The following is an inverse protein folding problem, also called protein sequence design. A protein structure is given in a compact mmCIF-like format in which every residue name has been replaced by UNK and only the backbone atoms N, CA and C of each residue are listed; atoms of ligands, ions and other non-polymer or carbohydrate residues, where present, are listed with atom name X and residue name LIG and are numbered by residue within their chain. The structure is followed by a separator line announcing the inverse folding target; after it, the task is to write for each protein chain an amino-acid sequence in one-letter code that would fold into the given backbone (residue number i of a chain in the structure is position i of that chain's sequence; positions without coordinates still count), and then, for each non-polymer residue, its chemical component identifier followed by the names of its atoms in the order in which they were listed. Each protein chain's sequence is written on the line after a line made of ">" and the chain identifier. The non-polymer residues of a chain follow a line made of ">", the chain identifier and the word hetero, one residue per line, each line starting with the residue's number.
data_IF_311040103655
#
_entry.id   IF_311040103655
#
_cell.length_a   1.000
_cell.length_b   1.000
_cell.length_c   1.000
_cell.angle_alpha   90.00
_cell.angle_beta   90.00
_cell.angle_gamma   90.00
#
_symmetry.space_group_name_H-M   'P 1'
#
loop_
_entity.id
_entity.type
_entity.pdbx_description
1 polymer ?
#
# COMPACT_ATOMS: atom_id res chain seq x y z
N UNK A 1 -9.84 10.63 -2.23
CA UNK A 1 -11.00 9.97 -1.07
C UNK A 1 -11.51 11.08 -0.48
N UNK A 2 -10.46 12.24 0.86
CA UNK A 2 -10.81 12.85 1.54
C UNK A 2 -10.95 14.62 1.06
N UNK A 3 -10.89 14.92 -0.18
CA UNK A 3 -11.16 16.13 -0.33
C UNK A 3 -12.90 16.54 -1.12
N UNK A 4 -13.76 15.26 -1.80
CA UNK A 4 -14.80 15.49 -1.43
C UNK A 4 -15.88 14.97 -1.00
N UNK A 5 -15.72 14.58 0.16
CA UNK A 5 -16.30 13.96 1.49
C UNK A 5 -15.50 15.67 2.12
N UNK A 6 -14.97 15.88 2.47
CA UNK A 6 -14.48 17.82 3.26
C UNK A 6 -15.74 18.68 2.55
N UNK A 7 -15.58 18.60 0.79
CA UNK A 7 -16.66 19.38 0.23
C UNK A 7 -18.00 19.15 0.58
N UNK A 8 -18.43 17.86 0.63
CA UNK A 8 -19.87 17.32 1.15
C UNK A 8 -20.29 18.01 2.78
N UNK A 9 -19.42 17.67 3.59
CA UNK A 9 -19.82 17.98 4.96
C UNK A 9 -19.10 19.12 5.57
N UNK A 10 -19.04 20.16 4.61
CA UNK A 10 -18.21 21.51 4.86
C UNK A 10 -17.18 21.30 5.98
N UNK A 11 -16.31 20.30 5.99
CA UNK A 11 -15.40 20.41 7.01
C UNK A 11 -14.38 20.55 6.55
N UNK A 12 -13.23 21.67 7.28
CA UNK A 12 -11.96 22.28 6.86
C UNK A 12 -10.82 21.30 6.99
N UNK A 13 -10.86 20.59 8.16
CA UNK A 13 -9.23 19.77 7.88
C UNK A 13 -10.14 18.06 8.55
N UNK A 14 -9.73 17.37 7.68
CA UNK A 14 -10.14 15.99 7.87
C UNK A 14 -9.24 14.77 6.72
N UNK A 15 -9.10 14.02 6.96
CA UNK A 15 -8.24 12.68 6.30
C UNK A 15 -9.38 11.35 6.12
N UNK A 16 -7.67 10.21 5.57
CA UNK A 16 -8.50 8.81 5.82
C UNK A 16 -7.68 7.98 6.97
N UNK A 17 -8.21 6.57 6.95
CA UNK A 17 -7.18 5.78 8.21
C UNK A 17 -5.83 5.14 7.49
N UNK A 18 -4.74 5.96 7.13
CA UNK A 18 -2.88 4.95 7.11
C UNK A 18 -3.81 3.83 8.42
N UNK A 19 -3.73 3.80 9.92
CA UNK A 19 -3.70 2.79 10.65
C UNK A 19 -4.27 1.43 10.59
N UNK A 20 -5.89 1.94 10.46
CA UNK A 20 -6.74 1.09 9.85
C UNK A 20 -6.77 -0.01 8.73
N UNK A 21 -6.54 1.05 7.77
CA UNK A 21 -6.36 0.44 6.71
C UNK A 21 -4.87 -0.65 6.32
N UNK A 22 -3.94 -0.10 7.41
CA UNK A 22 -2.60 -1.04 7.72
C UNK A 22 -2.51 -2.18 8.44
N UNK A 23 -3.70 -1.76 9.34
CA UNK A 23 -4.20 -3.07 10.48
C UNK A 23 -4.82 -4.20 9.67
N UNK A 24 -6.06 -3.78 8.63
CA UNK A 24 -6.33 -5.27 7.72
C UNK A 24 -5.30 -5.38 7.01
N UNK A 25 -4.80 -4.65 6.08
CA UNK A 25 -3.41 -5.05 5.43
C UNK A 25 -2.53 -6.31 6.12
N UNK A 26 -2.09 -6.19 7.26
CA UNK A 26 -1.15 -6.85 7.80
C UNK A 26 -1.72 -8.20 7.90
N UNK A 27 -3.00 -8.21 8.42
CA UNK A 27 -3.79 -9.60 8.48
C UNK A 27 -4.32 -10.27 6.97
N UNK A 28 -4.51 -9.65 6.56
CA UNK A 28 -5.44 -10.30 5.26
C UNK A 28 -4.00 -10.36 4.07
N UNK A 29 -2.93 -10.04 3.90
CA UNK A 29 -1.83 -9.97 3.40
C UNK A 29 -1.18 -10.79 4.12
N UNK A 30 -0.90 -11.24 5.20
CA UNK A 30 -0.75 -12.38 6.03
C UNK A 30 -1.66 -13.93 5.92
N UNK A 31 -2.73 -13.85 5.84
CA UNK A 31 -3.90 -14.49 5.46
C UNK A 31 -3.84 -15.17 3.90
N UNK A 32 -3.26 -14.11 2.80
CA UNK A 32 -3.34 -13.92 1.87
C UNK A 32 -1.42 -15.31 1.40
N UNK A 33 -1.20 -14.27 2.34
CA UNK A 33 0.42 -15.05 1.87
C UNK A 33 0.34 -16.59 2.30
N UNK A 34 -0.04 -16.97 3.54
CA UNK A 34 -0.07 -18.75 4.12
C UNK A 34 -0.77 -19.18 2.95
N UNK A 35 -1.79 -18.70 2.36
CA UNK A 35 -2.69 -19.60 1.17
C UNK A 35 -1.74 -19.61 0.27
N UNK A 36 -1.05 -19.16 -0.47
CA UNK A 36 0.18 -18.91 -1.24
C UNK A 36 1.23 -19.56 -1.22
N UNK A 37 1.60 -20.09 0.39
CA UNK A 37 2.51 -20.99 0.80
C UNK A 37 1.86 -22.65 0.24
N UNK A 38 1.04 -22.17 0.91
CA UNK A 38 -0.02 -23.87 0.64
C UNK A 38 -0.49 -24.14 -1.00
N UNK A 39 -0.44 -23.04 -1.98
CA UNK A 39 -0.69 -23.07 -3.34
C UNK A 39 0.78 -23.70 -4.19
N UNK A 40 1.57 -22.80 -3.88
CA UNK A 40 2.99 -23.47 -3.71
C UNK A 40 3.61 -24.66 -3.42
N UNK A 41 3.38 -24.79 -2.17
CA UNK A 41 3.56 -26.59 -1.67
C UNK A 41 2.86 -27.51 -2.74
N UNK A 42 1.38 -27.23 -2.92
CA UNK A 42 0.56 -28.33 -3.78
C UNK A 42 1.15 -28.53 -5.26
N UNK A 43 1.87 -27.37 -5.73
CA UNK A 43 2.32 -27.42 -7.15
C UNK A 43 3.35 -27.42 -7.12
N UNK A 44 4.63 -27.94 -6.06
CA UNK A 44 5.79 -28.84 -6.08
C UNK A 44 6.87 -28.01 -6.16
N UNK A 45 6.52 -26.49 -5.60
CA UNK A 45 7.78 -25.35 -5.43
C UNK A 45 8.61 -25.98 -4.63
N UNK A 46 10.23 -25.84 -5.02
CA UNK A 46 11.15 -26.57 -4.06
C UNK A 46 11.54 -25.43 -3.06
N UNK A 47 12.18 -25.79 -1.83
CA UNK A 47 12.35 -25.42 -0.87
C UNK A 47 13.45 -23.83 -1.06
N UNK A 48 14.24 -24.59 -2.11
CA UNK A 48 15.54 -23.52 -2.45
C UNK A 48 15.18 -22.93 -3.97
N UNK A 49 13.42 -22.95 -4.57
CA UNK A 49 12.68 -22.47 -5.46
C UNK A 49 12.87 -20.71 -5.52
N UNK A 50 13.00 -20.55 -6.52
CA UNK A 50 13.07 -18.78 -6.94
C UNK A 50 11.63 -17.95 -6.54
N UNK A 51 10.64 -18.53 -6.70
CA UNK A 51 9.46 -17.83 -6.03
C UNK A 51 9.60 -18.38 -4.62
N UNK A 52 9.23 -19.29 -3.97
CA UNK A 52 9.28 -19.38 -2.85
C UNK A 52 10.77 -18.74 -1.81
N UNK A 53 11.61 -18.58 -2.71
CA UNK A 53 12.85 -17.48 -1.94
C UNK A 53 12.74 -15.90 -1.62
N UNK A 54 11.84 -15.98 -3.02
CA UNK A 54 11.45 -14.67 -3.08
C UNK A 54 9.99 -14.10 -2.30
N UNK A 55 8.99 -15.06 -2.18
CA UNK A 55 7.73 -14.95 -0.99
C UNK A 55 8.10 -14.97 0.51
N UNK A 56 9.30 -15.77 0.54
CA UNK A 56 10.14 -15.96 2.37
C UNK A 56 11.15 -14.34 1.92
N UNK A 57 11.39 -13.88 1.30
CA UNK A 57 12.22 -12.36 2.15
C UNK A 57 11.60 -11.64 2.69
N UNK A 58 10.60 -10.89 2.05
CA UNK A 58 9.74 -10.10 2.87
C UNK A 58 7.88 -10.35 2.43
N UNK A 59 7.45 -11.13 3.29
CA UNK A 59 6.25 -11.72 3.50
C UNK A 59 5.00 -10.73 3.29
N UNK A 60 5.44 -9.53 4.16
CA UNK A 60 4.13 -8.23 4.53
C UNK A 60 5.12 -6.96 4.68
N UNK A 61 6.33 -6.33 3.49
CA UNK A 61 6.18 -5.02 3.28
C UNK A 61 4.93 -4.42 3.58
N UNK A 62 5.17 -2.89 3.88
CA UNK A 62 3.97 -1.86 3.89
C UNK A 62 3.80 -1.00 2.87
N UNK A 63 4.33 -1.54 1.51
CA UNK A 63 3.54 -1.75 0.33
C UNK A 63 2.55 -1.84 -0.45
N UNK A 64 1.63 -1.14 -0.86
CA UNK A 64 0.42 -1.74 -1.84
C UNK A 64 0.65 -1.37 -3.11
N UNK A 65 -0.44 -1.91 -3.65
CA UNK A 65 -1.05 -0.88 -5.40
C UNK A 65 -2.41 -0.77 -4.93
N UNK A 66 -2.85 0.06 -6.16
CA UNK A 66 -4.34 0.37 -5.92
C UNK A 66 -5.66 -0.56 -5.64
N UNK A 67 -5.27 -1.67 -6.33
CA UNK A 67 -6.35 -2.65 -6.10
C UNK A 67 -6.39 -3.83 -4.90
N UNK A 68 -5.37 -3.48 -4.35
CA UNK A 68 -5.25 -3.67 -2.62
C UNK A 68 -6.06 -2.63 -1.91
N UNK A 69 -5.93 -1.41 -2.21
CA UNK A 69 -6.15 -0.49 -1.10
C UNK A 69 -8.27 -0.83 -1.39
N UNK A 70 -8.48 -0.85 -3.13
CA UNK A 70 -10.23 -1.12 -3.18
C UNK A 70 -10.27 -2.02 -2.43
N UNK A 71 -9.65 -3.72 -2.94
CA UNK A 71 -10.01 -4.38 -1.71
C UNK A 71 -10.22 -4.41 0.03
N UNK A 72 -9.31 -3.44 0.45
CA UNK A 72 -9.24 -3.49 2.11
C UNK A 72 -10.58 -2.26 2.20
N UNK A 73 -10.76 -1.42 1.41
CA UNK A 73 -11.98 -0.18 1.22
C UNK A 73 -13.04 -1.19 1.02
N UNK A 74 -13.38 -2.14 0.10
CA UNK A 74 -14.89 -3.05 -0.26
C UNK A 74 -15.28 -3.58 0.72
N UNK A 75 -13.84 -4.27 1.48
CA UNK A 75 -14.09 -5.10 2.69
C UNK A 75 -14.37 -4.45 4.21
N UNK A 76 -13.96 -3.00 4.40
CA UNK A 76 -13.54 -3.13 5.86
C UNK A 76 -14.26 -1.19 5.97
N UNK A 77 -14.51 -0.78 4.74
CA UNK A 77 -14.95 0.30 4.53
C UNK A 77 -13.57 2.07 4.10
N UNK A 78 -14.43 3.21 4.70
CA UNK A 78 -13.14 3.86 5.03
C UNK A 78 -14.11 4.71 6.06
N UNK A 79 -13.54 5.64 6.99
CA UNK A 79 -13.11 5.89 8.25
C UNK A 79 -12.95 7.49 9.07
N UNK A 80 -13.77 8.34 9.65
CA UNK A 80 -13.66 9.46 10.04
C UNK A 80 -12.90 9.63 11.35
N UNK A 81 -11.76 10.96 11.58
CA UNK A 81 -10.90 10.95 12.41
C UNK A 81 -10.59 10.04 14.19
N UNK A 82 -10.77 10.71 14.77
CA UNK A 82 -9.95 11.03 16.29
C UNK A 82 -10.43 9.75 16.75
N UNK A 83 -10.31 8.03 16.50
CA UNK A 83 -11.24 7.10 16.96
C UNK A 83 -10.30 5.90 16.69
N UNK A 84 -9.31 5.96 15.64
CA UNK A 84 -8.16 5.24 15.65
C UNK A 84 -6.66 6.15 15.38
N UNK A 85 -6.34 6.46 16.25
CA UNK A 85 -5.00 7.24 16.13
C UNK A 85 -3.90 6.42 15.38
N UNK A 86 -2.69 7.39 15.23
CA UNK A 86 -1.25 6.45 15.01
C UNK A 86 -0.93 5.83 16.25
N UNK A 87 -0.56 4.46 16.30
CA UNK A 87 0.38 3.91 17.41
C UNK A 87 1.62 4.10 17.23
N UNK A 88 2.26 3.55 18.13
CA UNK A 88 3.66 3.78 18.08
C UNK A 88 4.30 2.74 16.62
N UNK A 89 3.63 2.19 16.80
CA UNK A 89 4.39 0.63 15.45
C UNK A 89 3.40 1.23 13.94
N UNK A 90 2.71 2.15 14.15
CA UNK A 90 1.86 2.15 12.79
C UNK A 90 3.24 3.30 11.66
N UNK A 91 3.30 4.25 12.46
CA UNK A 91 4.55 5.16 12.37
C UNK A 91 6.03 4.43 12.12
N UNK A 92 6.47 3.76 13.01
CA UNK A 92 7.34 2.84 13.22
C UNK A 92 7.17 1.38 13.08
N UNK A 93 6.88 0.58 11.69
CA UNK A 93 6.38 -0.75 11.47
C UNK A 93 7.35 -1.64 11.95
N UNK A 94 8.47 -1.82 11.79
CA UNK A 94 9.82 -2.51 11.74
C UNK A 94 10.01 -3.34 12.77
N UNK A 95 9.61 -3.09 13.89
CA UNK A 95 9.26 -4.08 15.25
C UNK A 95 8.34 -4.98 15.51
N UNK A 96 7.49 -4.76 14.53
CA UNK A 96 5.79 -5.29 14.50
C UNK A 96 6.37 -6.53 13.39
N UNK A 97 7.03 -5.62 12.33
CA UNK A 97 6.94 -6.10 10.90
C UNK A 97 8.19 -7.84 10.95
N UNK A 98 8.88 -7.40 11.74
CA UNK A 98 10.27 -8.20 12.15
C UNK A 98 9.27 -9.77 13.26
N UNK A 99 8.46 -9.83 13.89
CA UNK A 99 7.70 -10.13 14.35
C UNK A 99 6.82 -11.32 13.38
N UNK A 100 5.84 -10.41 12.68
CA UNK A 100 4.99 -11.07 12.01
C UNK A 100 6.17 -12.04 10.87
N UNK A 101 7.22 -11.09 10.37
CA UNK A 101 7.77 -12.09 9.44
C UNK A 101 8.46 -13.80 10.16
N UNK A 102 9.07 -13.03 11.13
CA UNK A 102 9.25 -14.49 11.81
C UNK A 102 8.36 -15.62 12.32
N UNK A 103 7.01 -15.00 12.62
CA UNK A 103 5.68 -16.12 12.78
C UNK A 103 5.36 -16.59 11.41
N UNK A 104 4.90 -15.86 10.29
CA UNK A 104 5.29 -16.24 8.79
C UNK A 104 5.81 -17.26 8.37
N UNK A 105 7.31 -17.23 8.18
CA UNK A 105 8.68 -18.07 8.30
C UNK A 105 7.99 -19.68 8.98
N UNK A 106 7.85 -19.41 10.33
CA UNK A 106 7.49 -20.90 11.22
C UNK A 106 6.22 -21.49 10.57
N UNK A 107 5.01 -20.35 10.30
CA UNK A 107 3.88 -21.25 9.75
C UNK A 107 4.20 -21.99 8.44
N UNK A 108 5.12 -21.00 7.42
CA UNK A 108 5.53 -21.78 6.03
C UNK A 108 5.65 -23.06 6.16
N UNK A 109 6.51 -23.31 7.33
CA UNK A 109 7.19 -24.79 7.27
C UNK A 109 5.87 -25.23 7.73
N UNK A 110 5.56 -25.47 8.56
CA UNK A 110 4.22 -26.11 9.65
C UNK A 110 3.34 -26.15 8.26
N UNK A 111 2.91 -25.40 7.38
CA UNK A 111 2.06 -25.62 6.26
C UNK A 111 2.53 -26.58 5.07
N UNK A 112 3.50 -27.00 4.87
CA UNK A 112 4.23 -26.82 3.84
C UNK A 112 4.96 -28.63 4.18
N UNK A 113 5.23 -28.75 5.70
CA UNK A 113 5.10 -30.02 6.41
C UNK A 113 3.80 -30.60 5.88
N UNK A 114 2.59 -29.69 6.32
CA UNK A 114 1.13 -30.37 6.33
C UNK A 114 0.84 -30.95 4.96
N UNK A 115 1.09 -30.22 3.94
CA UNK A 115 1.08 -30.51 2.52
C UNK A 115 1.84 -31.70 1.79
N UNK A 116 3.19 -31.62 2.50
CA UNK A 116 3.87 -32.96 2.67
C UNK A 116 3.09 -34.59 3.10
N UNK A 117 3.04 -33.96 4.30
CA UNK A 117 1.75 -35.15 5.29
C UNK A 117 0.47 -35.34 3.98
N UNK A 118 0.44 -35.20 3.07
CA UNK A 118 -1.20 -35.38 2.63
C UNK A 118 -2.36 -34.57 3.59
N UNK A 119 -2.33 -33.77 4.62
CA UNK A 119 -3.23 -33.53 5.24
C UNK A 119 -4.72 -32.33 4.24
N UNK A 120 -5.89 -32.38 4.81
CA UNK A 120 -7.56 -32.22 4.28
C UNK A 120 -6.70 -30.70 4.00
N UNK A 121 -7.52 -29.85 3.20
CA UNK A 121 -8.27 -28.63 2.80
C UNK A 121 -8.57 -27.89 4.39
N UNK A 122 -9.45 -28.91 4.91
CA UNK A 122 -10.12 -28.50 6.01
C UNK A 122 -9.00 -27.96 7.38
N UNK A 123 -7.83 -29.63 7.48
CA UNK A 123 -7.35 -29.39 8.45
C UNK A 123 -6.01 -28.71 8.03
N UNK A 124 -5.28 -27.84 6.35
CA UNK A 124 -4.51 -26.93 6.56
C UNK A 124 -5.43 -25.43 6.78
N UNK A 125 -7.01 -25.13 6.53
CA UNK A 125 -7.44 -23.63 6.71
C UNK A 125 -7.52 -23.65 8.09
N UNK A 126 -7.70 -24.83 8.68
CA UNK A 126 -8.02 -24.72 10.44
C UNK A 126 -6.99 -24.76 11.02
N UNK A 127 -5.22 -24.78 10.42
CA UNK A 127 -4.08 -24.39 10.46
C UNK A 127 -4.11 -22.72 10.27
N UNK A 128 -4.14 -22.73 9.16
CA UNK A 128 -3.78 -21.29 8.86
C UNK A 128 -4.95 -19.99 9.61
N UNK A 129 -6.00 -20.48 10.04
CA UNK A 129 -7.01 -19.66 11.09
C UNK A 129 -6.73 -19.78 12.62
N UNK A 130 -5.89 -20.45 12.87
CA UNK A 130 -5.02 -20.20 14.31
C UNK A 130 -3.92 -19.33 14.48
N UNK A 131 -3.05 -19.82 12.85
CA UNK A 131 -1.81 -19.19 12.75
C UNK A 131 -2.39 -17.48 12.63
N UNK A 132 -3.18 -17.21 11.95
CA UNK A 132 -3.95 -15.98 11.48
C UNK A 132 -4.52 -15.38 13.15
N UNK A 133 -5.18 -16.07 13.72
CA UNK A 133 -5.07 -15.90 15.30
C UNK A 133 -4.27 -15.00 16.18
N UNK A 134 -2.76 -15.53 15.64
CA UNK A 134 -2.26 -15.40 16.43
C UNK A 134 -1.31 -13.88 15.67
N UNK A 135 -1.44 -13.78 14.71
CA UNK A 135 -0.70 -12.76 13.63
C UNK A 135 -1.62 -11.55 14.16
N UNK A 136 -3.48 -11.72 14.35
CA UNK A 136 -4.71 -10.66 14.48
C UNK A 136 -3.87 -9.76 16.28
N UNK A 137 -3.43 -10.94 17.07
CA UNK A 137 -3.23 -10.82 18.34
C UNK A 137 -1.94 -10.08 18.62
N UNK A 138 -1.28 -10.20 17.46
CA UNK A 138 0.62 -9.25 17.25
C UNK A 138 -0.13 -7.91 16.92
N UNK A 139 -0.81 -8.07 15.80
CA UNK A 139 -1.12 -7.14 15.07
C UNK A 139 -1.96 -6.04 16.15
N UNK A 140 -2.94 -6.67 16.77
CA UNK A 140 -3.62 -5.40 17.98
C UNK A 140 -2.98 -5.33 18.78
N UNK A 141 -2.07 -5.60 19.46
CA UNK A 141 -1.18 -5.77 20.18
C UNK A 141 -0.57 -4.23 20.04
N UNK A 142 0.63 -4.36 18.89
CA UNK A 142 0.98 -3.12 18.11
C UNK A 142 0.27 -1.79 17.31
N UNK A 143 -0.94 -2.06 17.72
CA UNK A 143 -2.13 -1.05 16.66
C UNK A 143 -3.10 -0.87 17.68
N UNK A 144 -3.18 -1.56 18.10
CA UNK A 144 -5.12 -1.80 18.96
C UNK A 144 -5.75 -2.31 18.65
N UNK A 145 -7.09 -3.01 19.28
CA UNK A 145 -8.25 -3.19 18.11
C UNK A 145 -9.36 -2.11 17.55
N UNK A 146 -9.23 -2.13 16.60
CA UNK A 146 -10.50 -1.21 15.65
C UNK A 146 -11.88 -2.00 16.42
N UNK A 147 -12.54 -0.65 16.86
CA UNK A 147 -14.04 -0.81 17.06
C UNK A 147 -14.89 -1.58 16.28
N UNK A 148 -15.62 -2.02 16.82
CA UNK A 148 -16.86 -2.47 15.70
C UNK A 148 -18.02 -1.60 15.82
N UNK A 149 -18.42 -0.41 16.42
CA UNK A 149 -18.82 0.45 16.74
C UNK A 149 -18.13 2.00 17.68
N UNK A 150 -17.99 2.75 17.72
CA UNK A 150 -17.93 4.41 18.17
C UNK A 150 -18.82 5.35 17.95
N UNK A 151 -18.59 6.65 17.96
CA UNK A 151 -19.20 8.01 17.88
C UNK A 151 -17.93 8.85 17.31
N UNK A 152 -18.67 9.75 16.26
CA UNK A 152 -17.26 10.50 15.94
C UNK A 152 -17.93 11.96 15.84
N UNK A 153 -17.30 12.65 16.15
CA UNK A 153 -18.14 14.15 16.40
C UNK A 153 -17.05 15.38 16.12
N UNK A 154 -17.98 16.10 15.66
CA UNK A 154 -17.53 17.42 14.63
C UNK A 154 -18.44 18.58 14.98
N UNK A 155 -18.11 19.46 14.62
CA UNK A 155 -18.37 20.68 14.57
C UNK A 155 -18.40 21.07 12.77
N UNK A 156 -18.78 21.82 12.15
CA UNK A 156 -19.27 22.29 10.99
C UNK A 156 -18.89 23.90 11.13
N UNK A 157 -18.47 24.48 9.67
CA UNK A 157 -18.47 26.22 9.44
C UNK A 157 -19.36 26.48 10.41
N UNK A 158 -20.52 26.08 10.16
CA UNK A 158 -21.72 26.89 11.17
C UNK A 158 -21.74 26.75 12.37
N UNK A 159 -20.75 26.05 12.86
CA UNK A 159 -20.65 25.32 14.70
C UNK A 159 -22.13 24.47 14.73
N UNK A 160 -22.51 24.23 14.34
CA UNK A 160 -23.30 23.20 14.41
C UNK A 160 -23.12 21.70 14.84
N UNK A 161 -22.89 20.58 15.94
CA UNK A 161 -22.47 19.42 16.58
C UNK A 161 -23.27 18.49 15.88
N UNK A 162 -22.30 17.61 15.02
CA UNK A 162 -22.52 16.31 14.02
C UNK A 162 -22.04 15.26 14.54
N UNK A 163 -22.93 14.26 14.65
CA UNK A 163 -21.89 12.86 14.77
C UNK A 163 -22.10 11.23 14.23
N UNK A 164 -21.29 10.98 12.82
CA UNK A 164 -21.29 10.17 12.18
C UNK A 164 -19.73 9.30 11.92
N UNK A 165 -19.71 7.89 11.35
CA UNK A 165 -18.51 8.14 10.70
C UNK A 165 -17.80 6.36 10.80
N UNK A 166 -17.42 5.70 11.81
CA UNK A 166 -15.46 5.90 12.38
C UNK A 166 -13.69 5.54 11.80
N UNK A 167 -12.72 6.13 12.17
CA UNK A 167 -11.02 6.17 12.30
C UNK A 167 -10.54 6.91 11.46
N UNK A 168 -9.25 8.00 11.21
CA UNK A 168 -8.07 8.55 10.88
C UNK A 168 -7.14 8.92 11.45
N UNK A 169 -5.95 8.69 10.60
CA UNK A 169 -4.62 9.79 10.73
C UNK A 169 -3.48 10.16 9.61
N UNK A 170 -2.58 9.92 10.04
CA UNK A 170 -1.33 10.66 8.92
C UNK A 170 0.47 10.23 9.71
N UNK A 171 1.45 10.49 8.42
CA UNK A 171 3.01 10.53 8.86
C UNK A 171 3.90 10.47 7.33
N UNK A 172 5.08 10.66 7.11
CA UNK A 172 5.86 11.85 7.65
C UNK A 172 7.19 11.46 6.65
N UNK A 173 8.19 12.13 6.58
CA UNK A 173 9.76 11.95 6.71
C UNK A 173 10.39 12.61 5.22
N UNK A 174 12.27 12.77 5.21
CA UNK A 174 12.72 13.99 4.24
C UNK A 174 13.88 13.27 3.97
N UNK A 175 14.45 14.24 3.10
CA UNK A 175 15.96 15.41 2.61
C UNK A 175 16.72 15.21 1.16
N UNK A 176 16.90 16.65 1.25
CA UNK A 176 18.15 17.14 0.42
C UNK A 176 19.65 16.34 0.72
N UNK A 177 20.68 17.25 0.43
CA UNK A 177 21.20 16.57 -1.12
C UNK A 177 22.40 16.39 -1.75
N UNK A 178 22.81 16.02 -2.65
CA UNK A 178 24.16 15.05 -2.88
C UNK A 178 24.69 15.92 -3.61
N UNK A 179 26.47 16.91 -3.98
CA UNK A 179 26.86 17.68 -4.54
C UNK A 179 27.38 17.26 -6.15
N UNK A 180 26.60 16.59 -7.07
CA UNK A 180 27.28 15.39 -8.30
C UNK A 180 26.46 15.43 -9.17
N UNK A 181 26.65 15.63 -10.51
CA UNK A 181 25.81 15.24 -11.63
C UNK A 181 25.21 13.93 -12.08
N UNK A 182 24.06 13.61 -11.72
CA UNK A 182 23.52 12.15 -11.89
C UNK A 182 23.40 12.17 -13.63
N UNK A 183 24.19 11.59 -14.80
CA UNK A 183 23.55 11.43 -15.77
C UNK A 183 23.03 10.25 -15.57
N UNK A 184 21.42 10.68 -16.37
CA UNK A 184 20.40 9.36 -17.12
C UNK A 184 21.07 8.60 -17.81
N UNK A 185 21.81 7.66 -18.10
CA UNK A 185 22.83 6.71 -18.71
C UNK A 185 22.08 5.68 -19.17
N UNK A 186 20.96 5.43 -18.98
CA UNK A 186 19.94 3.96 -18.46
C UNK A 186 18.51 4.63 -19.06
N UNK A 187 18.03 4.14 -20.89
CA UNK A 187 16.67 4.79 -20.24
C UNK A 187 15.42 3.88 -19.73
N UNK A 188 13.84 4.63 -19.71
CA UNK A 188 13.24 4.24 -18.53
C UNK A 188 13.44 2.40 -18.45
N UNK A 189 13.26 2.02 -20.07
CA UNK A 189 12.89 0.40 -19.76
C UNK A 189 14.06 -0.81 -19.29
N UNK A 190 15.44 0.28 -19.82
CA UNK A 190 16.78 -0.50 -18.80
C UNK A 190 16.77 0.02 -17.60
N UNK A 191 16.43 1.19 -16.77
CA UNK A 191 16.40 0.82 -15.44
C UNK A 191 15.44 0.02 -14.83
N UNK A 192 14.08 -0.44 -15.14
CA UNK A 192 13.57 -1.45 -14.93
C UNK A 192 14.30 -2.93 -14.80
N UNK A 193 14.51 -3.14 -16.09
CA UNK A 193 15.27 -4.38 -16.64
C UNK A 193 16.54 -4.81 -15.59
N UNK A 194 17.71 -3.65 -15.18
CA UNK A 194 18.22 -3.55 -14.51
C UNK A 194 18.61 -3.70 -12.83
N UNK A 195 16.93 -3.52 -12.62
CA UNK A 195 16.47 -2.52 -11.15
C UNK A 195 17.12 -1.61 -10.86
N UNK A 196 17.69 -0.47 -11.73
CA UNK A 196 17.46 1.12 -11.24
C UNK A 196 16.72 1.75 -11.02
N UNK A 197 15.94 1.09 -11.49
CA UNK A 197 14.34 2.25 -11.26
C UNK A 197 12.87 1.29 -10.93
N UNK A 198 12.22 1.75 -10.12
CA UNK A 198 10.74 0.77 -10.05
C UNK A 198 9.55 1.82 -9.27
N UNK A 199 8.65 1.41 -9.08
CA UNK A 199 7.37 2.15 -8.04
C UNK A 199 8.07 2.12 -6.65
N UNK A 200 8.57 2.90 -6.04
CA UNK A 200 9.42 3.07 -5.14
C UNK A 200 8.08 3.90 -3.54
N UNK A 201 7.22 4.62 -4.06
CA UNK A 201 6.58 5.63 -3.34
C UNK A 201 4.96 6.39 -4.10
N UNK A 202 4.21 6.67 -3.20
CA UNK A 202 2.66 6.40 -3.56
C UNK A 202 2.25 8.11 -3.37
N UNK A 203 2.03 9.04 -4.46
CA UNK A 203 1.10 10.41 -4.09
C UNK A 203 0.70 11.18 -4.86
N UNK A 204 -0.14 12.22 -4.42
CA UNK A 204 -1.51 12.83 -5.38
C UNK A 204 -1.24 13.93 -5.59
N UNK A 205 -1.34 13.55 -7.16
CA UNK A 205 -1.75 15.05 -8.21
C UNK A 205 -2.97 15.93 -7.68
N UNK A 206 -2.67 16.98 -7.48
CA UNK A 206 -3.21 18.37 -7.32
C UNK A 206 -3.59 19.42 -7.85
N UNK A 207 -2.71 19.73 -8.75
CA UNK A 207 -2.96 20.61 -9.86
C UNK A 207 -1.87 20.41 -10.98
N UNK A 208 -1.91 20.45 -12.22
CA UNK A 208 -0.82 21.01 -13.27
C UNK A 208 -1.19 22.30 -13.91
N UNK A 209 0.10 22.79 -14.23
CA UNK A 209 0.41 24.60 -14.80
C UNK A 209 1.37 23.61 -16.52
N UNK A 210 0.37 24.35 -17.37
CA UNK A 210 0.57 23.92 -18.49
C UNK A 210 1.57 25.63 -19.58
N UNK A 211 1.41 25.04 -20.54
CA UNK A 211 1.49 26.51 -21.38
C UNK A 211 0.60 26.90 -22.11
N UNK A 212 0.45 27.67 -22.79
CA UNK A 212 -0.02 28.73 -23.58
C UNK A 212 -1.23 27.65 -24.91
N UNK A 213 -0.58 26.40 -24.93
CA UNK A 213 -1.43 25.04 -26.16
C UNK A 213 -2.38 24.29 -25.06
N UNK A 214 -1.81 24.13 -23.57
CA UNK A 214 -2.46 23.63 -22.56
C UNK A 214 -1.36 22.36 -22.26
N UNK A 215 -0.04 21.88 -22.90
CA UNK A 215 0.67 21.10 -22.73
C UNK A 215 1.35 21.05 -21.19
N UNK A 216 1.33 19.98 -20.83
CA UNK A 216 1.97 19.70 -18.88
C UNK A 216 3.23 20.12 -19.02
N UNK A 217 3.55 21.37 -18.53
CA UNK A 217 5.35 22.17 -17.67
C UNK A 217 5.38 21.35 -16.79
N UNK A 218 4.61 21.11 -15.54
CA UNK A 218 4.17 21.23 -14.23
C UNK A 218 3.39 20.50 -13.41
N UNK A 219 3.51 19.83 -12.50
CA UNK A 219 2.87 19.15 -11.57
C UNK A 219 2.77 19.27 -10.22
N UNK A 220 1.85 19.69 -9.71
CA UNK A 220 1.58 19.97 -8.13
C UNK A 220 0.95 18.61 -7.20
N UNK A 221 1.64 18.10 -6.64
CA UNK A 221 1.76 16.62 -6.01
C UNK A 221 2.13 17.49 -3.95
N UNK A 222 0.38 16.78 -3.81
CA UNK A 222 0.50 16.09 -2.60
C UNK A 222 1.06 15.19 -1.91
N UNK A 223 2.31 15.23 -1.33
CA UNK A 223 2.88 13.96 -0.33
C UNK A 223 2.11 13.82 0.74
N UNK A 224 2.49 12.47 1.77
CA UNK A 224 2.18 12.48 3.10
C UNK A 224 2.63 12.60 4.06
N UNK A 225 4.07 12.79 3.36
CA UNK A 225 5.08 13.60 4.48
C UNK A 225 5.27 14.66 5.74
N UNK A 226 3.95 15.64 5.41
CA UNK A 226 3.60 16.14 6.34
C UNK A 226 3.64 17.62 6.20
N UNK A 227 3.19 18.57 6.83
CA UNK A 227 3.00 20.29 6.64
C UNK A 227 4.44 20.86 6.72
N UNK A 228 5.35 20.36 7.36
CA UNK A 228 6.81 21.26 7.79
C UNK A 228 8.19 21.52 6.86
N UNK A 229 7.51 20.14 5.27
CA UNK A 229 8.99 20.01 4.34
C UNK A 229 8.10 20.35 3.33
N UNK A 230 8.81 21.14 2.47
CA UNK A 230 8.88 21.57 0.70
C UNK A 230 8.05 23.02 1.07
N UNK A 231 7.17 23.08 0.05
CA UNK A 231 5.62 23.78 0.05
C UNK A 231 4.62 23.32 0.62
N UNK A 232 4.14 23.14 1.93
CA UNK A 232 3.57 22.61 3.33
C UNK A 232 2.90 21.20 2.57
N UNK A 233 3.69 20.40 2.34
CA UNK A 233 4.05 18.90 2.11
C UNK A 233 3.29 18.98 0.82
N UNK A 234 3.40 20.07 -0.23
CA UNK A 234 3.27 20.15 -1.48
C UNK A 234 5.05 19.64 -2.15
N UNK A 235 4.74 18.57 -3.54
CA UNK A 235 6.12 19.21 -4.52
C UNK A 235 5.27 19.45 -5.94
N UNK A 236 6.66 19.68 -6.20
CA UNK A 236 6.50 20.46 -7.92
C UNK A 236 7.37 19.78 -8.51
N UNK A 237 6.98 18.69 -9.66
CA UNK A 237 7.50 17.56 -10.38
C UNK A 237 7.81 18.84 -12.01
N UNK A 238 8.65 18.37 -12.32
CA UNK A 238 8.68 18.53 -13.46
C UNK A 238 8.03 17.46 -14.84
N UNK A 239 7.53 18.12 -16.38
CA UNK A 239 7.38 17.15 -17.03
C UNK A 239 8.15 15.96 -17.30
N UNK A 240 9.55 16.64 -18.11
CA UNK A 240 10.60 15.46 -17.78
C UNK A 240 10.57 14.23 -16.83
N UNK A 241 10.43 14.76 -15.54
CA UNK A 241 10.70 13.91 -14.54
C UNK A 241 9.41 12.94 -13.97
N UNK A 242 8.25 13.49 -14.79
CA UNK A 242 7.23 12.94 -14.80
C UNK A 242 7.35 11.64 -15.73
N UNK A 243 7.93 11.83 -17.20
CA UNK A 243 7.76 11.16 -18.06
C UNK A 243 9.15 10.04 -17.75
N UNK A 244 10.52 10.20 -16.80
CA UNK A 244 11.25 9.19 -16.24
C UNK A 244 10.97 8.47 -15.42
N UNK A 245 9.79 8.82 -14.06
CA UNK A 245 9.89 8.22 -13.15
C UNK A 245 8.44 8.09 -12.53
N UNK A 246 7.23 8.37 -13.44
CA UNK A 246 5.88 7.74 -13.02
C UNK A 246 5.64 6.74 -13.65
N UNK A 247 5.01 6.04 -13.04
CA UNK A 247 4.65 4.23 -13.95
C UNK A 247 3.48 3.73 -13.67
N UNK A 248 2.99 4.46 -12.67
CA UNK A 248 0.99 4.17 -12.43
C UNK A 248 0.32 5.57 -12.49
N UNK A 249 -0.87 5.22 -13.15
CA UNK A 249 -1.75 6.51 -12.71
C UNK A 249 -3.10 6.36 -12.57
N UNK A 250 -3.53 6.36 -11.55
CA UNK A 250 -5.00 6.05 -11.15
C UNK A 250 -6.04 7.10 -11.48
N UNK A 251 -6.86 6.83 -12.12
CA UNK A 251 -7.80 8.00 -12.95
C UNK A 251 -9.68 7.38 -13.20
N UNK A 252 -10.83 8.07 -13.08
CA UNK A 252 -11.78 7.40 -13.33
C UNK A 252 -12.59 6.64 -14.57
N UNK A 253 -13.14 6.08 -14.36
CA UNK A 253 -13.21 5.84 -15.68
C UNK A 253 -14.22 6.35 -17.01
N UNK A 254 -14.46 7.40 -16.23
CA UNK A 254 -15.72 8.33 -17.00
C UNK A 254 -14.43 9.04 -17.90
N UNK A 255 -13.11 9.71 -17.24
CA UNK A 255 -11.98 10.24 -18.33
C UNK A 255 -11.23 8.98 -19.49
N UNK A 256 -11.44 8.03 -19.31
CA UNK A 256 -10.73 6.92 -20.11
C UNK A 256 -11.92 6.70 -21.61
N UNK A 257 -10.55 6.71 -22.51
CA UNK A 257 -11.33 6.20 -23.78
C UNK A 257 -12.33 4.77 -23.68
N UNK A 258 -13.13 4.12 -24.77
CA UNK A 258 -13.78 2.74 -24.47
C UNK A 258 -12.36 1.88 -24.93
N UNK A 259 -11.79 2.49 -26.35
CA UNK A 259 -10.74 1.42 -26.98
C UNK A 259 -9.76 0.98 -25.69
N UNK A 260 -9.08 2.16 -24.72
CA UNK A 260 -8.00 1.49 -23.48
C UNK A 260 -9.32 0.87 -22.13
N UNK A 261 -10.65 0.98 -22.12
CA UNK A 261 -11.27 0.42 -21.16
C UNK A 261 -11.48 -1.17 -21.71
N UNK A 262 -11.50 -1.04 -22.87
CA UNK A 262 -11.20 -2.56 -23.67
C UNK A 262 -10.66 -3.79 -23.25
N UNK A 263 -9.19 -2.94 -22.98
CA UNK A 263 -7.94 -3.83 -22.39
C UNK A 263 -8.51 -4.63 -21.43
N UNK A 264 -9.04 -4.37 -20.69
CA UNK A 264 -10.16 -4.95 -19.17
C UNK A 264 -11.21 -6.17 -19.50
N UNK A 265 -10.90 -6.19 -20.65
CA UNK A 265 -11.82 -7.43 -21.49
C UNK A 265 -10.52 -8.50 -22.14
N UNK A 266 -9.49 -8.32 -22.26
CA UNK A 266 -8.55 -9.01 -22.20
C UNK A 266 -7.97 -10.34 -21.63
N UNK A 267 -7.43 -11.32 -21.79
CA UNK A 267 -6.99 -12.00 -20.63
C UNK A 267 -5.17 -11.61 -20.34
N UNK A 268 -5.26 -11.38 -18.85
CA UNK A 268 -4.54 -10.94 -17.92
C UNK A 268 -2.85 -11.50 -18.55
N UNK A 269 -1.79 -10.78 -18.98
CA UNK A 269 -0.60 -11.33 -19.22
C UNK A 269 -0.43 -11.77 -17.78
N UNK A 270 0.04 -12.86 -17.15
CA UNK A 270 0.72 -13.49 -16.13
C UNK A 270 2.53 -13.00 -15.99
N UNK A 271 2.67 -11.98 -15.37
CA UNK A 271 4.36 -11.53 -15.07
C UNK A 271 4.88 -12.10 -13.37
N UNK A 272 5.72 -12.36 -13.77
CA UNK A 272 6.51 -13.50 -12.45
C UNK A 272 6.41 -12.39 -10.79
N UNK A 273 6.32 -13.32 -9.98
CA UNK A 273 6.27 -12.29 -8.37
C UNK A 273 6.95 -11.49 -8.39
N UNK A 274 8.41 -11.67 -8.80
CA UNK A 274 9.63 -10.67 -9.14
C UNK A 274 9.43 -9.85 -10.05
N UNK A 275 8.74 -9.44 -11.02
CA UNK A 275 8.28 -8.34 -11.55
C UNK A 275 8.75 -6.79 -10.92
N UNK A 276 9.64 -6.24 -11.37
CA UNK A 276 9.76 -4.88 -10.65
C UNK A 276 8.20 -3.83 -11.37
N UNK A 277 7.45 -4.12 -11.86
CA UNK A 277 5.96 -3.86 -12.45
C UNK A 277 4.69 -4.06 -11.05
N UNK A 278 5.57 -5.11 -9.86
CA UNK A 278 5.12 -5.91 -9.20
C UNK A 278 5.51 -5.17 -7.50
N UNK A 279 6.19 -3.83 -7.92
CA UNK A 279 6.91 -3.56 -6.85
C UNK A 279 5.86 -2.76 -5.95
N UNK A 280 5.17 -3.51 -4.82
CA UNK A 280 4.61 -2.66 -3.80
C UNK A 280 5.46 -1.13 -3.24
N UNK A 281 4.81 -0.32 -2.93
CA UNK A 281 5.47 0.86 -2.84
C UNK A 281 6.32 0.94 -1.16
N UNK A 282 7.92 0.24 -2.15
CA UNK A 282 8.91 0.17 -0.52
C UNK A 282 9.88 1.03 -0.33
N UNK A 283 9.90 1.69 0.64
CA UNK A 283 11.01 2.70 1.04
C UNK A 283 12.77 2.33 1.75
N UNK A 284 12.37 0.91 1.28
CA UNK A 284 13.49 -0.02 1.79
C UNK A 284 14.48 -0.26 -0.04
N UNK A 285 14.07 -0.08 -0.55
CA UNK A 285 14.34 -0.46 -1.97
C UNK A 285 14.90 0.58 -2.73
N UNK A 286 15.69 1.84 -1.94
CA UNK A 286 16.29 3.27 -2.29
C UNK A 286 17.06 3.09 -0.51
N UNK A 287 18.05 1.77 -0.33
CA UNK A 287 19.05 1.81 0.68
C UNK A 287 19.33 0.38 0.72
N UNK A 288 19.97 0.21 -0.91
CA UNK A 288 21.15 -0.65 -1.57
C UNK A 288 22.18 0.21 -1.69
#
# INVERSE_FOLDING_TARGET
>A
MRLPFMKKYAIEEFEFSQSYLFFWDKIERSHYWLNNIVITAKEGEQLDGRLLNFLLKDPINDGGQWDMIVNLVNKYGVMPKKCFPESFSSKRSLHMNALIKTKLREYAKQLRDKVAAKASYEEIQATINKQIAVIYNIVATCLGTPPEKFTFEFYNKEKAYNSFGPLTPKDHDYRLVFNTEVQIGLEKKDRLLYGDSCMTHAMVFTAVGTDEQGNPLKFRVENSYGDKEYDKGYLLLTEPWFREFVFEVVIDKKYVPSEVLDVFKQEAIVLPAWDPMGTLACPVCSKE
#
